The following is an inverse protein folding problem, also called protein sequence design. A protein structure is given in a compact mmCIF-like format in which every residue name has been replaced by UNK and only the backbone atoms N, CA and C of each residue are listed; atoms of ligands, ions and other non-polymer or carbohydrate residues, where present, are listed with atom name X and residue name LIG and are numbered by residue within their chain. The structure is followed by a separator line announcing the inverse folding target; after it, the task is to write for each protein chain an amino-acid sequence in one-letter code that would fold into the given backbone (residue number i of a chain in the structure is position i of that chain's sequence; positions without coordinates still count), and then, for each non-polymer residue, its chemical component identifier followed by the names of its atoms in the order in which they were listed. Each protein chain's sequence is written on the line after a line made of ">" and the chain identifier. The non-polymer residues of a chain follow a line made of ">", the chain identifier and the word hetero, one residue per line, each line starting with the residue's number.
data_IF_058684602560
#
_entry.id   IF_058684602560
#
_cell.length_a   1.000
_cell.length_b   1.000
_cell.length_c   1.000
_cell.angle_alpha   90.00
_cell.angle_beta   90.00
_cell.angle_gamma   90.00
#
_symmetry.space_group_name_H-M   'P 1'
#
loop_
_entity.id
_entity.type
_entity.pdbx_description
1 polymer ?
#
# COMPACT_ATOMS: atom_id res chain seq x y z
N UNK A 1 -20.65 -33.87 -32.64
CA UNK A 1 -20.26 -32.25 -32.52
C UNK A 1 -21.59 -31.40 -32.42
N UNK A 2 -22.44 -32.35 -31.26
CA UNK A 2 -23.80 -31.82 -31.42
C UNK A 2 -24.39 -31.20 -29.96
N UNK A 3 -24.34 -30.02 -30.14
CA UNK A 3 -25.12 -29.62 -28.51
C UNK A 3 -25.74 -27.42 -28.85
N UNK A 4 -25.22 -26.85 -29.80
CA UNK A 4 -25.63 -25.35 -30.23
C UNK A 4 -26.85 -25.53 -29.80
N UNK A 5 -27.53 -26.11 -30.34
CA UNK A 5 -29.34 -26.05 -29.79
C UNK A 5 -30.01 -26.64 -28.49
N UNK A 6 -28.81 -26.82 -27.12
CA UNK A 6 -30.15 -27.17 -26.58
C UNK A 6 -29.84 -26.06 -25.25
N UNK A 7 -28.57 -25.18 -25.38
CA UNK A 7 -29.27 -24.69 -23.99
C UNK A 7 -28.35 -22.76 -24.51
N UNK A 8 -28.64 -21.91 -25.38
CA UNK A 8 -28.54 -20.21 -25.50
C UNK A 8 -27.64 -19.60 -24.84
N UNK A 9 -28.43 -20.10 -23.19
CA UNK A 9 -28.04 -19.42 -21.79
C UNK A 9 -26.61 -19.50 -21.83
N UNK A 10 -25.89 -20.83 -21.95
CA UNK A 10 -25.16 -21.41 -21.63
C UNK A 10 -23.55 -20.28 -21.87
N UNK A 11 -23.73 -19.60 -22.87
CA UNK A 11 -22.57 -18.76 -23.28
C UNK A 11 -22.21 -17.27 -22.39
N UNK A 12 -23.64 -17.22 -22.30
CA UNK A 12 -23.88 -16.27 -21.15
C UNK A 12 -23.35 -15.62 -19.93
N UNK A 13 -24.03 -16.75 -18.84
CA UNK A 13 -23.79 -17.92 -17.89
C UNK A 13 -22.03 -17.99 -17.51
N UNK A 14 -21.49 -18.57 -18.97
CA UNK A 14 -20.40 -18.63 -18.53
C UNK A 14 -19.37 -17.52 -18.44
N UNK A 15 -19.95 -16.54 -19.00
CA UNK A 15 -19.13 -15.05 -18.57
C UNK A 15 -19.22 -14.68 -17.63
N UNK A 16 -20.61 -14.53 -17.15
CA UNK A 16 -20.61 -13.96 -16.11
C UNK A 16 -19.64 -14.66 -15.03
N UNK A 17 -19.97 -16.17 -14.82
CA UNK A 17 -18.85 -16.98 -13.72
C UNK A 17 -17.22 -16.92 -14.07
N UNK A 18 -16.66 -16.51 -15.25
CA UNK A 18 -15.64 -16.08 -15.16
C UNK A 18 -15.04 -14.75 -14.81
N UNK A 19 -15.95 -14.22 -15.27
CA UNK A 19 -15.83 -12.27 -14.34
C UNK A 19 -15.57 -12.96 -12.52
N UNK A 20 -16.74 -13.72 -11.72
CA UNK A 20 -16.38 -13.98 -10.29
C UNK A 20 -15.25 -14.46 -10.32
N UNK A 21 -15.08 -15.53 -10.70
CA UNK A 21 -13.40 -15.90 -11.07
C UNK A 21 -12.30 -15.39 -10.83
N UNK A 22 -12.13 -14.80 -11.99
CA UNK A 22 -11.39 -13.73 -11.70
C UNK A 22 -11.01 -12.70 -10.95
N UNK A 23 -12.38 -12.28 -10.68
CA UNK A 23 -12.38 -11.07 -9.56
C UNK A 23 -11.91 -12.02 -7.76
N UNK A 24 -12.09 -13.25 -8.16
CA UNK A 24 -11.60 -14.16 -6.67
C UNK A 24 -10.56 -14.50 -6.92
N UNK A 25 -9.97 -14.26 -8.08
CA UNK A 25 -8.38 -15.26 -7.70
C UNK A 25 -7.33 -13.53 -7.65
N UNK A 26 -7.85 -13.42 -7.97
CA UNK A 26 -6.98 -11.00 -8.17
C UNK A 26 -7.32 -10.89 -6.56
N UNK A 27 -8.32 -11.15 -6.21
CA UNK A 27 -8.86 -10.73 -4.68
C UNK A 27 -7.77 -11.49 -4.04
N UNK A 28 -7.74 -12.82 -4.09
CA UNK A 28 -7.09 -14.45 -3.56
C UNK A 28 -5.15 -13.58 -3.42
N UNK A 29 -5.17 -13.21 -4.70
CA UNK A 29 -3.36 -12.69 -4.60
C UNK A 29 -3.39 -11.56 -3.95
N UNK A 30 -4.07 -10.54 -3.74
CA UNK A 30 -4.03 -9.16 -3.34
C UNK A 30 -3.90 -9.57 -2.20
N UNK A 31 -4.51 -10.30 -0.85
CA UNK A 31 -4.80 -10.99 0.35
C UNK A 31 -2.95 -11.64 0.52
N UNK A 32 -2.63 -12.48 -0.62
CA UNK A 32 -1.23 -12.87 -0.16
C UNK A 32 0.01 -11.88 -0.17
N UNK A 33 -0.59 -11.05 -0.37
CA UNK A 33 0.40 -10.31 -0.80
C UNK A 33 0.59 -8.74 0.56
N UNK A 34 -0.87 -9.07 0.96
CA UNK A 34 -1.11 -7.50 2.03
C UNK A 34 0.07 -7.77 3.33
N UNK A 35 0.38 -6.69 3.38
CA UNK A 35 1.71 -6.58 4.68
C UNK A 35 1.03 -4.81 5.06
N UNK A 36 1.23 -4.75 6.20
CA UNK A 36 0.91 -3.33 7.27
C UNK A 36 1.76 -2.37 6.32
N UNK A 37 2.68 -2.40 5.67
CA UNK A 37 3.68 -1.55 5.42
C UNK A 37 3.23 -1.19 4.01
N UNK A 38 2.32 -1.97 3.23
CA UNK A 38 2.05 -2.00 1.74
C UNK A 38 0.41 -1.41 1.08
N UNK A 39 0.60 -0.43 0.50
CA UNK A 39 -0.97 -0.02 0.16
C UNK A 39 -1.17 -0.30 -0.78
N UNK A 40 -0.50 -0.75 -1.64
CA UNK A 40 -0.70 -1.36 -3.32
C UNK A 40 -1.85 -2.34 -3.32
N UNK A 41 -1.54 -3.56 -1.94
CA UNK A 41 -2.97 -4.82 -2.95
C UNK A 41 -4.57 -4.35 -2.31
N UNK A 42 -3.99 -3.24 -0.96
CA UNK A 42 -5.36 -2.54 -0.83
C UNK A 42 -5.96 -1.62 -2.02
N UNK A 43 -5.26 -1.28 -2.77
CA UNK A 43 -6.05 0.10 -4.17
C UNK A 43 -6.01 -0.61 -4.83
N UNK A 44 -5.49 -2.21 -5.21
CA UNK A 44 -5.58 -3.42 -6.48
C UNK A 44 -7.22 -3.87 -6.27
N UNK A 45 -7.21 -4.20 -4.60
CA UNK A 45 -8.43 -5.07 -4.49
C UNK A 45 -9.91 -4.15 -4.47
N UNK A 46 -9.44 -2.36 -4.52
CA UNK A 46 -10.52 -1.60 -4.56
C UNK A 46 -10.94 -1.18 -6.45
N UNK A 47 -9.96 -1.27 -6.84
CA UNK A 47 -9.84 -1.08 -8.47
C UNK A 47 -10.12 -3.24 -8.85
N UNK A 48 -10.26 -4.29 -8.26
CA UNK A 48 -10.71 -4.93 -8.36
C UNK A 48 -12.33 -5.04 -8.11
N UNK A 49 -12.60 -4.99 -7.29
CA UNK A 49 -14.34 -4.51 -6.84
C UNK A 49 -14.80 -3.77 -7.43
N UNK A 50 -14.02 -2.86 -8.12
CA UNK A 50 -14.84 -1.87 -9.46
C UNK A 50 -15.69 -2.75 -10.64
N UNK A 51 -15.19 -3.70 -11.07
CA UNK A 51 -15.41 -4.81 -11.67
C UNK A 51 -16.89 -4.82 -11.60
N UNK A 52 -17.33 -6.39 -10.51
CA UNK A 52 -18.24 -6.39 -10.19
C UNK A 52 -19.65 -5.23 -10.05
N UNK A 53 -19.21 -4.15 -9.50
CA UNK A 53 -19.92 -2.98 -9.28
C UNK A 53 -20.66 -2.25 -10.48
N UNK A 54 -19.65 -2.53 -11.89
CA UNK A 54 -19.89 -2.12 -13.06
C UNK A 54 -20.73 -2.77 -13.91
N UNK A 55 -20.49 -4.11 -13.73
CA UNK A 55 -21.74 -5.26 -14.23
C UNK A 55 -22.88 -5.17 -13.49
N UNK A 56 -22.96 -5.03 -12.21
CA UNK A 56 -24.31 -4.66 -11.03
C UNK A 56 -24.61 -3.18 -11.78
N UNK A 57 -24.29 -1.97 -11.81
CA UNK A 57 -24.43 -0.81 -12.22
C UNK A 57 -25.36 -0.80 -14.16
N UNK A 58 -24.47 -1.49 -14.83
CA UNK A 58 -24.96 -1.84 -16.06
C UNK A 58 -26.42 -2.75 -16.34
N UNK A 59 -26.41 -3.62 -15.26
CA UNK A 59 -27.93 -4.12 -14.78
C UNK A 59 -29.11 -3.21 -14.39
N UNK A 60 -28.80 -2.33 -13.40
CA UNK A 60 -29.43 -1.65 -12.86
C UNK A 60 -29.99 -0.85 -14.22
N UNK A 61 -28.61 -0.53 -14.84
CA UNK A 61 -29.66 0.85 -16.21
C UNK A 61 -30.41 0.18 -17.19
N UNK A 62 -30.01 -1.23 -17.68
CA UNK A 62 -30.57 -2.17 -18.41
C UNK A 62 -32.26 -2.16 -17.59
N UNK A 63 -32.27 -2.77 -16.37
CA UNK A 63 -33.70 -2.96 -15.72
C UNK A 63 -34.33 -1.65 -15.64
N UNK A 64 -34.01 -0.51 -15.78
CA UNK A 64 -34.81 0.77 -15.46
C UNK A 64 -35.07 1.13 -17.52
N UNK A 65 -34.14 1.03 -18.14
CA UNK A 65 -33.89 1.37 -19.52
C UNK A 65 -35.11 0.29 -20.39
N UNK A 66 -35.43 -1.11 -19.83
CA UNK A 66 -36.40 -1.54 -19.95
C UNK A 66 -38.00 -1.34 -19.75
N UNK A 67 -38.26 -0.47 -18.69
CA UNK A 67 -39.08 -0.02 -18.31
C UNK A 67 -39.87 1.11 -19.53
N UNK A 68 -39.01 1.58 -20.10
CA UNK A 68 -38.65 2.49 -21.42
C UNK A 68 -39.02 1.92 -22.43
N UNK A 69 -38.98 0.58 -22.64
CA UNK A 69 -38.73 -0.39 -24.45
C UNK A 69 -40.11 -0.72 -24.46
N UNK A 70 -40.14 -0.21 -25.72
CA UNK A 70 -41.57 -0.73 -26.58
C UNK A 70 -41.59 -2.41 -26.47
N UNK A 71 -42.34 -2.57 -25.96
CA UNK A 71 -42.71 -4.58 -25.82
C UNK A 71 -43.06 -5.01 -26.87
N UNK A 72 -42.39 -5.57 -27.85
CA UNK A 72 -42.19 -6.33 -28.59
C UNK A 72 -43.32 -7.82 -28.89
N UNK A 73 -44.14 -8.34 -28.45
CA UNK A 73 -45.29 -9.58 -28.19
C UNK A 73 -44.88 -10.84 -29.16
N UNK A 74 -43.92 -10.91 -30.17
CA UNK A 74 -43.42 -11.83 -30.92
C UNK A 74 -42.03 -11.93 -30.79
N UNK A 75 -41.61 -11.59 -29.92
CA UNK A 75 -39.95 -11.96 -29.32
C UNK A 75 -39.93 -12.25 -28.20
N UNK A 76 -39.58 -13.61 -27.82
CA UNK A 76 -38.84 -14.01 -26.58
C UNK A 76 -38.05 -12.90 -26.05
N UNK A 77 -38.34 -12.34 -24.60
CA UNK A 77 -37.68 -11.09 -24.04
C UNK A 77 -36.05 -11.83 -23.94
N UNK A 78 -35.02 -11.11 -24.09
CA UNK A 78 -33.75 -11.32 -24.53
C UNK A 78 -33.54 -11.58 -23.48
N UNK A 79 -32.72 -12.69 -22.74
CA UNK A 79 -32.02 -12.45 -21.28
C UNK A 79 -31.35 -11.53 -20.63
N UNK A 80 -31.44 -11.17 -19.97
CA UNK A 80 -30.81 -10.16 -19.07
C UNK A 80 -29.52 -10.18 -18.16
N UNK A 81 -29.41 -11.54 -18.83
CA UNK A 81 -27.76 -11.88 -18.34
C UNK A 81 -26.93 -11.68 -19.43
N UNK A 82 -27.02 -10.84 -20.61
CA UNK A 82 -25.72 -10.19 -21.25
C UNK A 82 -25.26 -8.46 -20.45
N UNK A 83 -24.26 -8.92 -20.34
CA UNK A 83 -23.61 -7.90 -19.60
C UNK A 83 -22.44 -7.75 -20.89
N UNK A 84 -22.00 -6.05 -21.38
CA UNK A 84 -21.31 -5.68 -22.27
C UNK A 84 -20.05 -5.88 -21.76
N UNK A 85 -19.71 -5.58 -19.97
CA UNK A 85 -18.46 -5.38 -19.48
C UNK A 85 -17.79 -6.97 -19.54
N UNK A 86 -19.00 -8.18 -18.76
CA UNK A 86 -18.62 -9.71 -19.20
C UNK A 86 -17.93 -9.90 -20.53
N UNK A 87 -18.79 -9.09 -21.29
CA UNK A 87 -18.48 -9.53 -22.91
C UNK A 87 -16.85 -8.79 -22.96
N UNK A 88 -16.65 -8.08 -22.59
CA UNK A 88 -14.62 -7.46 -22.97
C UNK A 88 -13.35 -8.26 -22.28
N UNK A 89 -14.03 -9.37 -21.29
CA UNK A 89 -13.33 -10.34 -20.73
C UNK A 89 -13.67 -11.85 -21.05
N UNK A 90 -14.03 -11.69 -22.18
CA UNK A 90 -14.10 -13.25 -22.88
C UNK A 90 -12.77 -13.12 -23.73
N UNK A 91 -12.05 -14.48 -23.64
CA UNK A 91 -10.31 -15.15 -23.77
C UNK A 91 -10.90 -15.34 -25.37
N UNK A 92 -10.33 -14.85 -26.96
CA UNK A 92 -8.70 -13.53 -26.88
C UNK A 92 -10.05 -12.24 -26.09
N UNK A 93 -9.41 -11.35 -25.88
CA UNK A 93 -9.94 -9.94 -25.36
C UNK A 93 -9.88 -9.36 -26.66
N UNK A 94 -11.13 -8.95 -27.05
CA UNK A 94 -11.63 -8.27 -28.40
C UNK A 94 -12.53 -6.89 -27.78
N UNK A 95 -12.19 -6.18 -26.97
CA UNK A 95 -13.23 -5.00 -26.55
C UNK A 95 -13.50 -4.00 -27.24
N UNK A 96 -12.45 -4.06 -28.46
CA UNK A 96 -12.80 -3.21 -29.59
C UNK A 96 -13.85 -3.44 -30.63
N UNK A 97 -13.95 -4.81 -31.16
CA UNK A 97 -14.73 -5.80 -31.50
C UNK A 97 -15.98 -6.01 -31.35
N UNK A 98 -16.03 -6.00 -29.44
CA UNK A 98 -17.26 -5.97 -29.03
C UNK A 98 -18.14 -4.83 -28.84
N UNK A 99 -17.53 -3.32 -28.75
CA UNK A 99 -17.57 -2.05 -29.00
C UNK A 99 -18.19 -1.82 -30.43
N UNK A 100 -17.52 -2.34 -31.67
CA UNK A 100 -17.70 -2.38 -32.56
C UNK A 100 -19.43 -2.53 -33.09
N UNK A 101 -19.40 -3.96 -32.64
CA UNK A 101 -20.46 -4.84 -32.63
C UNK A 101 -22.00 -4.11 -31.93
N UNK A 102 -21.68 -3.61 -31.02
CA UNK A 102 -22.78 -2.59 -30.17
C UNK A 102 -23.21 -1.55 -31.05
N UNK A 103 -22.07 -0.82 -31.33
CA UNK A 103 -22.20 0.48 -31.68
C UNK A 103 -22.78 0.13 -33.74
N UNK A 104 -22.33 -1.31 -34.20
CA UNK A 104 -23.55 -1.11 -35.22
C UNK A 104 -24.58 -1.95 -34.97
N UNK A 105 -25.36 -2.36 -34.57
CA UNK A 105 -26.52 -3.40 -34.00
C UNK A 105 -27.34 -2.41 -33.38
N UNK A 106 -26.89 -1.61 -32.39
CA UNK A 106 -28.02 -0.08 -32.30
C UNK A 106 -27.82 1.09 -32.26
N UNK A 107 -26.56 0.92 -33.42
CA UNK A 107 -26.67 2.84 -33.94
C UNK A 107 -26.40 2.67 -35.36
N UNK A 108 -26.47 1.27 -36.50
CA UNK A 108 -25.92 1.12 -37.20
C UNK A 108 -24.93 2.31 -37.62
N UNK A 109 -24.19 2.18 -37.04
CA UNK A 109 -22.70 3.00 -37.14
C UNK A 109 -21.27 2.09 -37.45
N UNK A 110 -21.26 2.09 -38.83
CA UNK A 110 -20.22 0.97 -39.61
C UNK A 110 -18.65 1.95 -39.69
N UNK A 111 -18.23 1.64 -38.09
CA UNK A 111 -17.02 1.83 -37.74
C UNK A 111 -15.45 0.59 -38.76
N UNK A 112 -16.12 -0.05 -39.58
CA UNK A 112 -15.27 -0.91 -40.49
C UNK A 112 -14.53 -0.33 -41.12
N UNK A 113 -15.00 0.87 -42.00
CA UNK A 113 -14.32 1.82 -42.87
C UNK A 113 -13.65 2.99 -42.36
N UNK A 114 -13.44 2.86 -41.03
CA UNK A 114 -12.46 4.09 -40.73
C UNK A 114 -11.03 3.12 -40.62
N UNK A 115 -10.25 3.43 -41.09
CA UNK A 115 -8.69 2.69 -41.28
C UNK A 115 -8.19 3.13 -39.71
N UNK A 116 -8.57 4.54 -38.90
CA UNK A 116 -8.09 4.89 -38.20
C UNK A 116 -7.94 3.73 -36.79
N UNK A 117 -8.86 3.25 -36.83
CA UNK A 117 -9.59 1.84 -35.74
C UNK A 117 -8.63 0.61 -35.75
N UNK A 118 -8.37 0.26 -37.07
CA UNK A 118 -7.28 -0.86 -37.45
C UNK A 118 -6.02 -0.46 -36.85
N UNK A 119 -5.52 0.61 -37.24
CA UNK A 119 -4.27 1.21 -36.90
C UNK A 119 -4.06 1.21 -35.33
N UNK A 120 -4.80 1.75 -34.48
CA UNK A 120 -5.20 2.17 -33.15
C UNK A 120 -4.95 0.85 -32.33
N UNK A 121 -5.77 -0.32 -33.31
CA UNK A 121 -5.62 -1.74 -32.76
C UNK A 121 -4.12 -2.32 -32.85
N UNK A 122 -3.34 -1.91 -33.51
CA UNK A 122 -2.27 -2.41 -33.85
C UNK A 122 -0.89 -1.36 -33.19
N UNK A 123 -1.28 -0.02 -32.84
CA UNK A 123 -0.03 0.59 -32.58
C UNK A 123 -0.66 0.34 -30.86
N UNK A 124 -1.36 0.36 -30.10
CA UNK A 124 -2.09 0.22 -28.51
C UNK A 124 -0.94 -0.51 -28.06
N UNK A 125 -1.00 -1.83 -28.45
CA UNK A 125 -0.09 -2.84 -27.43
C UNK A 125 1.18 -2.23 -27.64
N UNK A 126 1.65 -2.31 -28.35
CA UNK A 126 3.84 -1.69 -28.48
C UNK A 126 3.93 -0.59 -27.57
N UNK A 127 3.04 0.20 -27.95
CA UNK A 127 2.67 1.86 -26.98
C UNK A 127 2.75 2.02 -25.61
N UNK A 128 1.96 0.49 -25.33
CA UNK A 128 1.76 0.74 -23.94
C UNK A 128 2.49 -0.13 -23.23
N UNK A 129 3.58 -1.04 -24.42
CA UNK A 129 4.63 -2.13 -23.69
C UNK A 129 5.34 -1.08 -23.62
N UNK A 130 6.06 -0.01 -24.06
CA UNK A 130 7.05 0.91 -24.21
C UNK A 130 6.34 1.40 -23.19
N UNK A 131 5.56 2.27 -22.96
CA UNK A 131 4.87 3.00 -22.00
C UNK A 131 5.28 2.31 -20.14
N UNK A 132 5.40 1.00 -20.08
CA UNK A 132 5.21 0.27 -19.46
C UNK A 132 6.65 0.04 -18.84
N UNK A 133 7.60 -0.37 -19.72
CA UNK A 133 8.57 -0.37 -19.76
C UNK A 133 9.10 1.07 -19.03
N UNK A 134 9.40 1.77 -19.87
CA UNK A 134 9.71 3.33 -19.18
C UNK A 134 9.45 3.45 -17.71
N UNK A 135 7.99 3.24 -17.21
CA UNK A 135 7.79 2.90 -16.44
C UNK A 135 8.30 2.28 -15.43
N UNK A 136 8.39 1.11 -15.19
CA UNK A 136 9.09 0.43 -15.00
C UNK A 136 10.47 0.25 -14.99
N UNK A 137 11.25 0.82 -16.09
CA UNK A 137 12.63 1.63 -15.39
C UNK A 137 12.87 2.59 -15.19
N UNK A 138 11.41 3.50 -14.78
CA UNK A 138 11.45 4.99 -13.65
C UNK A 138 11.82 4.58 -12.19
N UNK A 139 10.82 3.11 -11.87
CA UNK A 139 10.56 2.87 -10.65
C UNK A 139 12.59 2.14 -10.09
N UNK A 140 13.90 1.80 -11.02
CA UNK A 140 14.65 2.19 -10.16
C UNK A 140 15.53 3.71 -9.82
N UNK A 141 15.16 4.63 -10.20
CA UNK A 141 15.06 6.31 -9.55
C UNK A 141 15.05 6.10 -8.43
N UNK A 142 16.25 6.50 -8.01
CA UNK A 142 16.11 7.21 -6.42
C UNK A 142 16.42 8.16 -6.08
N UNK A 143 15.82 9.03 -5.42
CA UNK A 143 15.88 10.38 -4.89
C UNK A 143 16.31 10.20 -3.12
N UNK A 144 18.15 10.11 -2.69
CA UNK A 144 18.05 10.35 -1.63
C UNK A 144 18.04 11.68 -0.86
N UNK A 145 17.77 12.15 0.39
CA UNK A 145 17.88 13.26 0.86
C UNK A 145 18.65 13.71 0.98
N UNK A 146 18.84 15.08 0.96
CA UNK A 146 20.66 15.55 1.52
C UNK A 146 21.03 15.31 2.91
N UNK A 147 20.00 15.65 3.96
CA UNK A 147 20.51 15.23 5.10
C UNK A 147 20.39 13.00 5.31
N UNK A 148 20.48 12.80 4.56
CA UNK A 148 19.94 11.06 4.62
C UNK A 148 20.95 10.05 3.80
N UNK A 149 21.25 9.22 3.99
CA UNK A 149 21.80 8.02 2.91
C UNK A 149 20.81 7.21 2.45
N UNK A 150 20.96 6.50 1.37
CA UNK A 150 20.26 5.55 1.20
C UNK A 150 20.94 3.99 0.67
N UNK A 151 20.81 2.95 2.15
CA UNK A 151 21.42 1.66 1.31
C UNK A 151 20.47 1.00 0.49
N UNK A 152 21.75 0.92 -0.58
CA UNK A 152 20.87 0.09 -1.47
C UNK A 152 21.07 -1.52 -1.58
N UNK A 153 19.82 -1.89 -1.81
CA UNK A 153 19.76 -3.42 -1.55
C UNK A 153 19.38 -4.02 -2.68
N UNK A 154 19.90 -5.26 -3.61
CA UNK A 154 19.85 -5.52 -4.60
C UNK A 154 19.41 -7.12 -4.65
N UNK A 155 18.73 -7.53 -4.52
CA UNK A 155 18.14 -9.14 -4.13
C UNK A 155 17.90 -8.75 -2.94
N UNK A 156 17.73 -8.01 -1.90
CA UNK A 156 17.69 -8.25 -0.66
C UNK A 156 18.75 -8.57 0.56
N UNK A 157 20.52 -8.59 -0.67
CA UNK A 157 21.72 -8.14 -0.31
C UNK A 157 21.72 -6.70 -0.25
N UNK A 158 22.22 -5.90 0.88
CA UNK A 158 23.14 -4.72 0.58
C UNK A 158 24.23 -4.82 0.13
N UNK A 159 24.14 -3.75 -0.91
CA UNK A 159 25.70 -4.07 -1.96
C UNK A 159 26.14 -2.87 -1.44
N UNK A 160 25.56 -1.24 -1.71
CA UNK A 160 26.24 -0.07 -1.61
C UNK A 160 25.51 0.74 -0.90
N UNK A 161 26.01 1.94 0.03
CA UNK A 161 25.53 3.15 0.23
C UNK A 161 25.56 4.38 -0.39
N UNK A 162 24.37 4.86 -0.99
CA UNK A 162 23.74 5.75 -1.86
C UNK A 162 24.63 7.29 -0.90
N UNK A 163 25.39 8.29 -1.13
CA UNK A 163 25.12 9.33 -0.68
C UNK A 163 24.00 10.45 -1.19
N UNK A 164 24.04 11.50 -0.63
CA UNK A 164 22.97 12.48 -0.89
C UNK A 164 22.42 12.79 -2.41
N UNK A 165 21.53 13.14 -3.17
CA UNK A 165 21.30 12.81 -4.58
C UNK A 165 20.55 12.23 -5.20
N UNK A 166 20.83 12.18 -6.97
CA UNK A 166 20.03 11.23 -7.25
C UNK A 166 20.66 10.03 -7.78
N UNK A 167 20.11 8.94 -8.02
CA UNK A 167 20.80 7.43 -7.98
C UNK A 167 20.35 6.86 -8.75
N UNK A 168 20.23 6.17 -10.00
CA UNK A 168 19.73 4.93 -10.59
C UNK A 168 20.41 3.68 -10.31
N UNK A 169 19.09 2.67 -9.71
CA UNK A 169 19.60 1.17 -9.51
C UNK A 169 18.84 0.11 -10.20
N UNK A 170 18.81 -0.91 -10.23
CA UNK A 170 17.95 -1.89 -10.98
C UNK A 170 16.54 -1.43 -10.44
N UNK A 171 15.42 -1.61 -11.30
CA UNK A 171 14.11 -1.51 -10.94
C UNK A 171 13.66 -2.35 -10.18
N UNK A 172 12.30 -1.93 -9.59
CA UNK A 172 11.38 -3.21 -8.57
C UNK A 172 10.87 -4.06 -9.49
N UNK A 173 11.58 -5.69 -8.64
CA UNK A 173 11.43 -5.67 -6.85
C UNK A 173 13.18 -6.32 -7.21
N UNK A 174 13.86 -6.19 -7.77
CA UNK A 174 14.98 -6.33 -8.00
C UNK A 174 15.96 -5.41 -7.01
N UNK A 175 16.17 -4.20 -7.17
CA UNK A 175 16.24 -3.37 -6.28
C UNK A 175 15.47 -2.44 -5.31
N UNK A 176 16.30 -1.90 -4.28
CA UNK A 176 15.32 -1.46 -3.62
C UNK A 176 16.36 -0.59 -2.52
N UNK A 177 16.15 0.74 -2.23
CA UNK A 177 17.06 1.95 -1.82
C UNK A 177 16.10 2.18 -0.55
N UNK A 178 16.93 1.93 1.10
CA UNK A 178 16.18 2.20 2.11
C UNK A 178 16.91 3.66 2.96
N UNK A 179 16.55 4.29 2.64
CA UNK A 179 16.55 5.78 3.62
C UNK A 179 16.62 5.58 4.98
N UNK A 180 17.97 6.13 5.49
CA UNK A 180 18.22 6.44 6.44
C UNK A 180 19.26 7.30 6.78
N UNK A 181 18.85 7.76 8.19
CA UNK A 181 19.28 9.03 8.81
C UNK A 181 20.87 9.10 8.63
N UNK A 182 21.22 10.45 8.30
CA UNK A 182 22.85 10.69 8.47
C UNK A 182 23.22 11.86 9.26
N UNK A 183 23.70 11.12 10.34
CA UNK A 183 24.06 12.36 11.44
C UNK A 183 23.12 13.01 12.60
N UNK A 184 21.73 12.56 12.43
CA UNK A 184 20.55 13.27 13.30
C UNK A 184 20.94 12.42 14.80
N UNK A 185 20.45 13.53 15.85
CA UNK A 185 20.82 12.99 17.27
C UNK A 185 19.24 12.68 17.77
N UNK A 186 19.48 11.88 18.35
CA UNK A 186 18.12 10.95 18.84
C UNK A 186 18.22 11.02 20.40
N UNK A 187 17.18 12.22 20.94
CA UNK A 187 17.33 11.90 22.42
C UNK A 187 15.82 10.54 22.63
N UNK A 188 16.76 9.69 23.83
CA UNK A 188 15.25 8.67 24.54
C UNK A 188 15.75 8.97 25.55
N UNK A 189 14.20 9.06 26.21
CA UNK A 189 13.90 9.06 27.73
C UNK A 189 14.04 8.15 27.97
N UNK A 190 14.44 7.55 29.23
CA UNK A 190 14.95 6.07 30.19
C UNK A 190 13.55 4.91 30.34
N UNK A 191 12.18 6.49 30.53
CA UNK A 191 11.02 5.53 30.64
C UNK A 191 10.01 6.11 29.48
N UNK A 192 9.51 5.43 29.03
CA UNK A 192 8.23 5.75 28.35
C UNK A 192 6.74 5.20 29.18
N UNK A 193 6.40 6.11 30.22
CA UNK A 193 4.86 6.08 30.13
C UNK A 193 4.43 6.68 29.24
N UNK A 194 3.31 5.69 28.82
CA UNK A 194 2.40 6.14 27.97
C UNK A 194 1.62 7.15 29.06
N UNK A 195 2.17 7.93 28.91
CA UNK A 195 1.72 9.67 30.04
C UNK A 195 0.67 10.13 29.01
N UNK A 196 -0.54 9.63 28.51
CA UNK A 196 -1.34 10.22 28.28
C UNK A 196 -0.95 11.73 27.60
N UNK A 197 -1.29 12.98 27.05
CA UNK A 197 -0.73 14.09 26.64
C UNK A 197 -1.33 14.27 27.55
N UNK A 198 -0.35 14.94 28.34
CA UNK A 198 -1.56 15.70 29.62
C UNK A 198 -2.24 16.79 29.13
N UNK A 199 -3.60 16.71 29.76
CA UNK A 199 -4.71 17.90 28.94
C UNK A 199 -4.33 18.98 29.51
N UNK A 200 -3.92 19.83 28.18
CA UNK A 200 -3.77 21.14 28.40
C UNK A 200 -4.38 21.85 29.05
N UNK A 201 -4.28 22.78 30.65
CA UNK A 201 -5.42 23.31 31.17
C UNK A 201 -5.67 24.85 29.92
N UNK A 202 -6.71 24.84 29.80
CA UNK A 202 -7.07 26.62 29.21
C UNK A 202 -6.41 27.59 29.60
N UNK A 203 -6.18 28.19 28.55
CA UNK A 203 -5.02 29.46 29.04
C UNK A 203 -5.46 30.44 29.60
N UNK A 204 -7.18 30.92 29.71
CA UNK A 204 -7.95 31.60 30.47
C UNK A 204 -8.27 31.18 31.98
N UNK A 205 -7.53 30.02 32.16
CA UNK A 205 -8.01 29.08 33.56
C UNK A 205 -7.73 29.12 34.77
N UNK A 206 -7.78 29.24 36.21
CA UNK A 206 -7.16 29.12 37.00
C UNK A 206 -6.06 28.09 36.89
N UNK A 207 -4.67 28.43 37.47
CA UNK A 207 -3.02 27.74 37.44
C UNK A 207 -3.60 26.40 37.96
N UNK A 208 -3.27 25.36 36.91
CA UNK A 208 -3.72 23.94 37.25
C UNK A 208 -2.23 23.68 39.00
N UNK A 209 -3.09 22.97 40.07
CA UNK A 209 -2.62 23.22 41.44
C UNK A 209 -1.40 22.59 41.13
N UNK A 210 -0.67 21.26 39.85
CA UNK A 210 0.67 21.28 39.83
C UNK A 210 1.69 21.74 39.55
N UNK A 211 1.47 22.98 38.66
CA UNK A 211 2.51 23.92 38.68
C UNK A 211 3.05 24.83 39.34
N UNK A 212 2.17 24.62 40.77
CA UNK A 212 2.94 25.17 41.84
C UNK A 212 3.65 24.21 42.80
N UNK A 213 4.15 22.82 42.29
CA UNK A 213 5.11 22.06 42.70
C UNK A 213 5.44 21.28 41.95
N UNK A 214 6.38 22.35 40.88
CA UNK A 214 7.07 21.96 39.76
C UNK A 214 8.52 20.72 40.20
N UNK A 215 8.59 20.33 41.35
CA UNK A 215 9.76 19.76 41.85
C UNK A 215 8.74 18.29 42.45
N UNK A 216 7.83 18.24 43.24
CA UNK A 216 7.15 17.12 43.19
C UNK A 216 6.39 16.54 41.86
N UNK A 217 6.29 17.36 40.97
CA UNK A 217 5.74 16.45 39.84
C UNK A 217 6.93 15.33 39.20
N UNK A 218 5.97 14.12 39.45
CA UNK A 218 6.30 13.08 38.33
C UNK A 218 6.84 13.51 37.70
N UNK A 219 8.50 13.24 36.91
CA UNK A 219 9.01 13.09 35.30
C UNK A 219 9.08 12.33 34.87
N UNK A 220 8.35 12.27 33.67
CA UNK A 220 8.28 11.13 32.67
C UNK A 220 9.52 10.43 32.47
N UNK A 221 10.73 11.33 33.03
CA UNK A 221 11.86 10.45 32.91
C UNK A 221 12.40 9.69 33.88
N UNK A 222 11.48 9.93 35.25
CA UNK A 222 12.68 9.56 36.83
C UNK A 222 12.51 8.04 36.69
N UNK A 223 13.78 7.39 36.92
CA UNK A 223 14.19 6.23 37.38
C UNK A 223 14.52 6.02 38.65
N UNK A 224 13.78 4.79 39.44
CA UNK A 224 14.25 4.59 40.52
C UNK A 224 15.24 3.34 40.37
N UNK A 225 16.25 3.21 40.89
CA UNK A 225 17.36 2.74 41.16
C UNK A 225 17.32 1.92 42.50
N UNK A 226 17.78 0.86 42.64
CA UNK A 226 18.01 0.32 44.18
C UNK A 226 19.36 -0.05 44.10
N UNK A 227 20.26 0.97 45.14
CA UNK A 227 21.67 0.29 45.04
C UNK A 227 21.68 -0.01 46.55
N UNK A 228 22.10 -1.31 46.44
CA UNK A 228 22.36 -2.43 47.47
C UNK A 228 23.92 -1.33 48.06
N UNK A 229 23.97 -1.24 49.60
CA UNK A 229 25.24 -0.67 49.91
C UNK A 229 25.75 -1.39 51.48
N UNK A 230 26.98 -1.90 51.30
CA UNK A 230 27.35 -2.43 52.30
C UNK A 230 28.51 -1.15 52.85
N UNK A 231 28.42 -0.91 54.33
CA UNK A 231 29.38 -0.35 55.04
C UNK A 231 29.97 -0.94 56.64
N UNK A 232 30.64 -1.92 56.39
CA UNK A 232 31.24 -2.56 57.81
C UNK A 232 29.85 -4.20 57.60
N UNK A 233 29.53 -4.07 58.81
CA UNK A 233 28.87 -5.32 59.31
C UNK A 233 26.97 -4.86 59.29
N UNK A 234 26.98 -3.79 58.41
CA UNK A 234 25.63 -3.52 58.40
C UNK A 234 25.34 -3.32 56.45
N UNK A 235 24.12 -3.87 55.73
CA UNK A 235 24.03 -4.05 54.82
C UNK A 235 22.57 -2.86 54.55
N UNK A 236 22.73 -2.36 53.85
CA UNK A 236 21.10 -1.55 53.14
C UNK A 236 20.80 -1.13 52.06
N UNK A 237 19.43 -0.25 52.06
CA UNK A 237 18.94 -0.40 50.49
C UNK A 237 19.10 0.97 50.39
N UNK A 238 20.03 1.83 48.95
CA UNK A 238 19.34 3.38 49.29
C UNK A 238 18.54 2.98 47.79
N UNK A 239 17.29 3.57 47.46
CA UNK A 239 16.29 4.43 46.36
C UNK A 239 17.26 5.36 46.06
N UNK A 240 17.66 5.49 44.85
CA UNK A 240 17.84 6.52 44.26
C UNK A 240 16.90 6.52 43.09
N UNK A 241 15.86 8.20 42.96
CA UNK A 241 15.49 8.92 41.92
C UNK A 241 16.74 9.22 40.62
N UNK A 242 16.58 9.27 39.57
CA UNK A 242 17.68 9.58 38.56
C UNK A 242 16.57 10.02 37.30
N UNK A 243 17.01 11.16 36.59
CA UNK A 243 16.27 11.62 35.33
C UNK A 243 17.81 11.43 34.65
N UNK A 244 17.70 10.21 33.78
CA UNK A 244 18.54 10.31 32.69
C UNK A 244 17.90 10.13 31.17
N UNK A 245 18.97 10.96 30.69
CA UNK A 245 18.62 11.15 28.69
C UNK A 245 19.42 10.62 28.23
N UNK A 246 19.32 9.76 27.22
CA UNK A 246 20.43 8.70 26.63
C UNK A 246 20.36 9.84 25.04
N UNK A 247 21.26 10.12 24.90
CA UNK A 247 21.25 11.22 23.65
C UNK A 247 22.24 10.37 22.33
N UNK A 248 22.07 9.62 21.48
CA UNK A 248 22.61 8.59 20.63
C UNK A 248 22.61 9.26 18.87
N UNK A 249 23.36 8.81 18.60
CA UNK A 249 23.44 9.09 16.82
C UNK A 249 23.70 7.45 16.14
N UNK A 250 23.91 7.38 15.09
CA UNK A 250 24.19 6.63 14.35
C UNK A 250 25.15 6.60 13.92
N UNK A 251 26.76 6.32 13.58
CA UNK A 251 28.17 6.33 13.01
C UNK A 251 27.73 6.81 11.68
N UNK A 252 28.51 7.99 11.45
CA UNK A 252 28.65 8.65 10.42
C UNK A 252 29.15 7.90 8.78
N UNK A 253 29.66 6.52 9.14
CA UNK A 253 30.24 5.51 8.04
C UNK A 253 29.02 4.36 7.99
N UNK A 254 29.26 4.56 6.42
CA UNK A 254 28.52 3.38 5.97
C UNK A 254 28.77 2.19 6.61
N UNK A 255 29.72 1.44 6.95
CA UNK A 255 29.71 0.35 7.93
C UNK A 255 28.44 0.45 9.27
N UNK A 256 28.58 1.86 9.62
CA UNK A 256 27.45 2.15 11.11
C UNK A 256 26.26 2.04 10.36
N UNK A 257 25.85 2.52 9.31
CA UNK A 257 24.73 2.19 9.05
C UNK A 257 24.01 1.34 8.68
N UNK A 258 24.75 0.36 7.84
CA UNK A 258 24.51 -1.44 7.60
C UNK A 258 24.39 -1.95 9.25
N UNK A 259 24.87 -1.66 9.71
CA UNK A 259 25.17 -2.28 11.22
C UNK A 259 23.62 -2.28 11.57
N UNK A 260 23.54 -0.71 11.91
CA UNK A 260 22.39 0.15 12.71
C UNK A 260 21.37 -0.86 11.80
N UNK A 261 21.08 -1.00 10.63
CA UNK A 261 19.81 -1.27 9.90
C UNK A 261 19.73 -2.79 9.79
N UNK A 262 20.83 -3.31 9.66
CA UNK A 262 20.82 -5.09 9.85
C UNK A 262 20.87 -5.50 10.88
N UNK A 263 21.91 -5.15 11.54
CA UNK A 263 21.90 -6.00 13.22
C UNK A 263 20.72 -5.68 14.36
N UNK A 264 20.29 -4.21 14.13
CA UNK A 264 18.70 -3.72 15.21
C UNK A 264 17.80 -3.69 14.53
N UNK A 265 16.54 -4.24 15.45
CA UNK A 265 15.35 -4.23 15.10
C UNK A 265 14.96 -3.02 15.11
N UNK A 266 14.81 -2.62 16.80
CA UNK A 266 14.40 -1.03 17.20
C UNK A 266 15.89 -0.97 17.98
N UNK A 267 16.64 0.75 17.60
CA UNK A 267 17.37 1.12 18.26
C UNK A 267 16.48 1.44 19.69
N UNK A 268 16.02 2.08 19.68
CA UNK A 268 15.26 2.64 20.57
C UNK A 268 14.83 1.97 21.81
N UNK A 269 14.36 0.65 21.43
CA UNK A 269 13.60 -0.67 22.32
C UNK A 269 14.84 -0.98 23.14
N UNK A 270 16.15 -0.99 22.45
CA UNK A 270 17.51 -2.12 22.72
C UNK A 270 18.31 -1.37 23.20
N UNK A 271 18.13 0.28 23.37
CA UNK A 271 18.69 1.28 24.24
C UNK A 271 18.30 1.24 25.73
N UNK A 272 16.70 1.57 25.36
CA UNK A 272 15.78 1.38 26.58
C UNK A 272 15.72 0.22 27.47
N UNK A 273 16.09 -1.35 26.86
CA UNK A 273 15.87 -2.54 27.51
C UNK A 273 17.13 -2.73 28.09
N UNK A 274 18.08 -2.68 27.44
CA UNK A 274 19.62 -2.28 28.11
C UNK A 274 19.97 -1.68 29.26
N UNK A 275 19.00 -0.37 29.33
CA UNK A 275 18.87 0.75 30.19
C UNK A 275 18.32 0.32 31.54
N UNK A 276 17.47 -0.84 31.19
CA UNK A 276 16.16 -1.05 32.20
C UNK A 276 16.77 -2.19 32.91
N UNK A 277 18.05 -3.11 32.64
CA UNK A 277 19.03 -4.41 33.27
C UNK A 277 19.56 -3.29 34.18
#
# INVERSE_FOLDING_TARGET
>A
QETAAQWPEASQLAQLSRMAIICLVLSAICLLFASAESVWPLRLATLIGLLPALVALEFLLRGVLSLFSPRQPRLEPRLMAQSFIAGLLRWPPQPLLALQHELHNRFGIDLRQIWAFTYMRRAFFPVLLVVLAVGWALTGLHEVPLQGRGIYERFGKPVEVFGPGLHAGLPWPLGRVLNVENGVVHELATSVSDAATPQLAAAEGPAPLIANRLWDASHVNDKSQVIASSSGDKQGFQIVNMDVRFVYRIGLTDQAALAATYNSADIPTLIRSTASR
#
